data_IF_307801939650
#
_entry.id   IF_307801939650
#
_cell.length_a   1.000
_cell.length_b   1.000
_cell.length_c   1.000
_cell.angle_alpha   90.00
_cell.angle_beta   90.00
_cell.angle_gamma   90.00
#
_symmetry.space_group_name_H-M   'P 1'
#
loop_
_entity.id
_entity.type
_entity.pdbx_description
1 polymer ?
#
# COMPACT_ATOMS: atom_id res chain seq x y z
N UNK A 1 20.27 28.01 -20.83
CA UNK A 1 19.17 27.61 -19.99
C UNK A 1 17.94 28.21 -20.98
N UNK A 2 17.97 26.52 -21.34
CA UNK A 2 17.01 26.10 -22.29
C UNK A 2 15.83 26.08 -21.72
N UNK A 3 14.44 26.75 -22.82
CA UNK A 3 13.02 27.06 -21.69
C UNK A 3 12.25 26.01 -22.25
N UNK A 4 12.66 24.92 -21.63
CA UNK A 4 12.41 23.37 -21.92
C UNK A 4 12.00 22.63 -21.23
N UNK A 5 11.40 23.31 -19.89
CA UNK A 5 11.31 22.16 -18.46
C UNK A 5 9.59 22.88 -18.14
N UNK A 6 9.05 21.78 -19.81
CA UNK A 6 7.80 21.59 -19.88
C UNK A 6 7.49 20.80 -18.26
N UNK A 7 6.53 21.60 -17.51
CA UNK A 7 6.28 20.95 -15.99
C UNK A 7 5.34 19.79 -16.51
N UNK A 8 5.80 18.54 -16.27
CA UNK A 8 5.32 17.36 -16.16
C UNK A 8 4.18 16.80 -15.80
N UNK A 9 3.15 16.61 -16.29
CA UNK A 9 2.13 16.62 -15.75
C UNK A 9 1.81 15.02 -15.14
N UNK A 10 1.38 14.74 -14.20
CA UNK A 10 1.58 13.60 -13.37
C UNK A 10 0.05 12.98 -13.33
N UNK A 11 -0.45 11.83 -13.55
CA UNK A 11 -2.19 11.14 -13.14
C UNK A 11 -2.46 11.86 -11.89
N UNK A 12 -3.68 11.94 -12.04
CA UNK A 12 -4.30 12.18 -10.99
C UNK A 12 -4.41 11.19 -9.72
N UNK A 13 -4.36 11.65 -8.68
CA UNK A 13 -4.29 10.41 -7.53
C UNK A 13 -5.02 11.24 -6.79
N UNK A 14 -6.24 10.06 -6.29
CA UNK A 14 -7.11 10.85 -5.13
C UNK A 14 -7.24 9.61 -4.38
N UNK A 15 -7.56 10.39 -2.83
CA UNK A 15 -6.64 9.43 -1.53
C UNK A 15 -8.28 9.69 -0.39
N UNK A 16 -8.27 8.24 0.30
CA UNK A 16 -9.16 8.29 0.84
C UNK A 16 -8.93 7.80 2.62
N UNK A 17 -9.11 8.58 3.51
CA UNK A 17 -8.85 8.05 5.07
C UNK A 17 -10.29 7.05 5.07
N UNK A 18 -10.10 5.96 5.96
CA UNK A 18 -10.67 5.45 6.30
C UNK A 18 -11.68 6.02 7.60
N UNK A 19 -12.82 5.83 7.87
CA UNK A 19 -14.00 6.28 8.85
C UNK A 19 -13.20 5.92 10.53
N UNK A 20 -13.60 6.31 11.33
CA UNK A 20 -13.03 5.94 12.75
C UNK A 20 -13.23 4.39 12.93
N UNK A 21 -14.43 4.41 12.23
CA UNK A 21 -14.54 2.78 12.88
C UNK A 21 -14.11 1.81 11.82
N UNK A 22 -13.83 2.17 11.09
CA UNK A 22 -12.56 1.19 10.00
C UNK A 22 -11.51 1.71 9.64
N UNK A 23 -10.81 2.09 10.84
CA UNK A 23 -9.27 2.98 11.14
C UNK A 23 -8.74 1.47 11.58
N UNK A 24 -8.73 0.59 12.37
CA UNK A 24 -8.21 -1.04 12.25
C UNK A 24 -8.49 -1.60 11.31
N UNK A 25 -8.88 -1.47 10.32
CA UNK A 25 -9.62 -2.77 9.08
C UNK A 25 -8.48 -1.95 8.00
N UNK A 26 -9.12 -0.99 7.23
CA UNK A 26 -8.64 -0.08 6.29
C UNK A 26 -7.80 0.94 6.18
N UNK A 27 -6.08 0.90 5.50
CA UNK A 27 -5.95 1.78 5.85
C UNK A 27 -5.63 2.71 5.57
N UNK A 28 -6.00 2.58 3.56
CA UNK A 28 -6.54 3.67 2.53
C UNK A 28 -7.39 3.51 1.04
N UNK A 29 -7.93 4.49 1.02
CA UNK A 29 -7.97 3.55 0.08
C UNK A 29 -7.86 4.95 -1.03
N UNK A 30 -6.92 3.96 -2.42
CA UNK A 30 -6.20 5.48 -3.38
C UNK A 30 -6.96 4.75 -4.44
N UNK A 31 -7.50 6.29 -5.56
CA UNK A 31 -7.38 5.58 -6.85
C UNK A 31 -6.58 6.56 -7.99
N UNK A 32 -6.20 5.99 -9.29
CA UNK A 32 -5.68 6.58 -9.65
C UNK A 32 -6.26 6.57 -11.15
N UNK A 33 -6.13 7.90 -12.14
CA UNK A 33 -7.15 7.56 -13.14
C UNK A 33 -5.99 8.26 -14.28
N UNK A 34 -5.90 7.91 -15.21
CA UNK A 34 -4.33 8.15 -16.76
C UNK A 34 -5.31 8.58 -18.03
N UNK A 35 -7.29 7.87 -17.41
CA UNK A 35 -7.95 8.48 -18.76
C UNK A 35 -7.69 9.51 -19.23
N UNK A 36 -7.65 10.52 -20.68
CA UNK A 36 -7.48 11.40 -21.43
C UNK A 36 -5.95 11.88 -21.15
N UNK A 37 -5.12 11.09 -20.66
CA UNK A 37 -3.61 11.39 -20.47
C UNK A 37 -2.58 10.92 -21.45
N UNK A 38 -1.93 11.45 -22.33
CA UNK A 38 -1.34 10.81 -23.48
C UNK A 38 -0.04 9.74 -22.63
N UNK A 39 -0.23 8.87 -22.26
CA UNK A 39 1.14 8.00 -21.30
C UNK A 39 1.29 7.07 -22.03
N UNK A 40 3.05 7.17 -22.54
CA UNK A 40 3.57 5.90 -23.32
C UNK A 40 4.86 5.22 -22.41
N UNK A 41 5.46 4.49 -22.72
CA UNK A 41 6.55 3.78 -22.69
C UNK A 41 6.98 3.90 -20.78
N UNK A 42 7.77 4.37 -20.20
CA UNK A 42 8.39 4.39 -19.08
C UNK A 42 6.92 4.90 -18.28
N UNK A 43 5.96 5.42 -18.58
CA UNK A 43 5.17 6.12 -17.57
C UNK A 43 4.02 5.57 -17.65
N UNK A 44 3.61 4.13 -18.00
CA UNK A 44 2.73 3.19 -17.98
C UNK A 44 3.45 2.55 -17.03
N UNK A 45 4.36 2.18 -16.46
CA UNK A 45 5.10 1.53 -15.07
C UNK A 45 4.34 2.11 -13.64
N UNK A 46 4.00 0.95 -12.66
CA UNK A 46 3.74 1.53 -11.17
C UNK A 46 4.57 0.42 -10.60
N UNK A 47 5.18 1.01 -9.91
CA UNK A 47 6.60 0.63 -8.74
C UNK A 47 6.60 0.44 -7.39
N UNK A 48 5.79 -0.75 -6.91
CA UNK A 48 4.92 -1.51 -5.77
C UNK A 48 6.12 -1.69 -4.78
N UNK A 49 6.17 -1.07 -3.79
CA UNK A 49 7.19 -1.15 -2.86
C UNK A 49 6.18 -2.74 -2.00
N UNK A 50 7.63 -3.74 -1.13
CA UNK A 50 7.22 -5.00 -0.51
C UNK A 50 6.42 -3.99 0.35
N UNK A 51 5.81 -5.40 0.83
CA UNK A 51 4.94 -4.88 1.97
C UNK A 51 4.25 -5.67 2.53
N UNK A 52 3.37 -5.60 4.11
CA UNK A 52 2.69 -6.99 4.84
C UNK A 52 1.34 -6.74 4.57
N UNK A 53 0.62 -5.55 3.61
CA UNK A 53 -0.47 -5.15 3.25
C UNK A 53 -1.61 -6.46 2.19
N UNK A 54 -2.36 -5.90 2.46
CA UNK A 54 -3.38 -6.74 1.61
C UNK A 54 -4.25 -5.70 0.96
N UNK A 55 -4.19 -6.16 -0.57
CA UNK A 55 -5.69 -4.86 -1.09
C UNK A 55 -6.19 -5.60 -2.28
N UNK A 56 -7.82 -4.82 -2.03
CA UNK A 56 -8.37 -5.60 -3.36
C UNK A 56 -7.96 -4.18 -4.19
N UNK A 57 -8.10 -4.59 -5.38
CA UNK A 57 -7.90 -3.70 -6.45
C UNK A 57 -9.26 -3.89 -7.43
N UNK A 58 -10.13 -2.64 -7.95
CA UNK A 58 -10.87 -2.94 -8.77
C UNK A 58 -10.90 -1.77 -9.81
N UNK A 59 -10.33 -2.37 -11.31
CA UNK A 59 -10.66 -1.30 -12.08
C UNK A 59 -12.00 -1.39 -13.07
N UNK A 60 -12.29 -0.51 -13.07
CA UNK A 60 -12.86 0.42 -13.62
C UNK A 60 -13.04 0.28 -15.19
N UNK A 61 -11.62 0.73 -15.71
CA UNK A 61 -11.29 1.20 -17.41
C UNK A 61 -9.81 0.59 -17.21
N UNK A 62 -9.69 0.26 -18.45
CA UNK A 62 -8.34 -0.27 -18.98
C UNK A 62 -8.33 -1.43 -18.32
N UNK A 63 -6.94 -1.93 -18.55
CA UNK A 63 -6.06 -3.45 -18.72
C UNK A 63 -4.71 -2.62 -17.78
N UNK A 64 -4.07 -4.03 -16.89
CA UNK A 64 -3.53 -3.46 -16.15
C UNK A 64 -2.28 -5.25 -16.31
N UNK A 65 -1.19 -5.61 -16.23
CA UNK A 65 -0.25 -7.02 -16.24
C UNK A 65 0.95 -6.51 -15.34
N UNK A 66 0.83 -7.80 -14.25
CA UNK A 66 2.02 -7.67 -13.16
C UNK A 66 3.02 -8.42 -13.64
N UNK A 67 3.88 -8.36 -13.59
CA UNK A 67 5.16 -8.79 -13.68
C UNK A 67 5.64 -9.84 -12.66
N UNK A 68 5.58 -11.21 -13.10
CA UNK A 68 5.80 -12.39 -12.30
C UNK A 68 7.06 -12.71 -11.49
N UNK A 69 7.84 -12.39 -11.82
CA UNK A 69 9.57 -11.93 -11.56
C UNK A 69 10.03 -10.82 -10.97
N UNK A 70 10.91 -10.15 -9.95
CA UNK A 70 11.01 -9.33 -9.43
C UNK A 70 11.70 -8.18 -10.19
N UNK A 71 12.22 -7.35 -9.64
CA UNK A 71 12.79 -5.96 -9.88
C UNK A 71 13.75 -5.57 -11.40
N UNK A 72 14.29 -6.83 -11.70
CA UNK A 72 15.37 -6.92 -12.94
C UNK A 72 14.49 -7.18 -13.59
N UNK A 73 13.52 -6.43 -14.34
CA UNK A 73 12.52 -6.99 -15.48
C UNK A 73 12.80 -6.88 -16.29
N UNK A 74 13.42 -8.49 -16.89
CA UNK A 74 13.70 -8.96 -17.85
C UNK A 74 12.11 -8.71 -18.98
N UNK A 75 12.14 -7.73 -19.95
CA UNK A 75 10.76 -7.73 -20.49
C UNK A 75 10.24 -8.52 -21.45
N UNK A 76 10.82 -9.93 -21.34
CA UNK A 76 10.25 -11.32 -21.80
C UNK A 76 10.04 -12.04 -20.10
N UNK A 77 9.92 -11.23 -18.97
CA UNK A 77 9.09 -12.16 -17.90
C UNK A 77 7.85 -12.24 -18.24
N UNK A 78 7.34 -13.45 -18.18
CA UNK A 78 6.18 -13.89 -17.44
C UNK A 78 5.10 -12.12 -16.95
N UNK A 79 4.26 -12.40 -17.89
CA UNK A 79 3.46 -11.44 -17.19
C UNK A 79 1.75 -12.21 -16.57
N UNK A 80 1.61 -11.22 -15.62
CA UNK A 80 -0.10 -12.14 -15.40
C UNK A 80 -0.76 -11.22 -15.33
N UNK A 81 -2.19 -11.40 -16.54
CA UNK A 81 -3.01 -10.30 -16.01
C UNK A 81 -4.08 -10.13 -14.77
N UNK A 82 -4.09 -8.95 -14.77
CA UNK A 82 -4.92 -8.41 -13.53
C UNK A 82 -6.21 -8.19 -13.64
N UNK A 83 -6.89 -9.22 -12.72
CA UNK A 83 -8.57 -9.25 -12.92
C UNK A 83 -8.71 -8.12 -12.58
N UNK A 84 -10.16 -7.93 -12.92
CA UNK A 84 -10.99 -6.29 -13.04
C UNK A 84 -11.27 -6.29 -11.51
N UNK A 85 -11.73 -7.09 -10.66
CA UNK A 85 -11.27 -7.26 -8.94
C UNK A 85 -10.52 -8.26 -9.44
N UNK A 86 -9.57 -7.58 -7.99
CA UNK A 86 -8.17 -8.34 -7.59
C UNK A 86 -8.01 -8.16 -6.19
N UNK A 87 -7.24 -9.98 -5.37
CA UNK A 87 -6.63 -9.52 -4.32
C UNK A 87 -5.36 -9.94 -4.52
N UNK A 88 -4.74 -8.60 -4.07
CA UNK A 88 -2.94 -8.92 -3.19
C UNK A 88 -2.92 -9.31 -2.42
N UNK A 89 -1.78 -10.35 -1.80
CA UNK A 89 -1.78 -10.14 -0.30
C UNK A 89 -0.48 -9.95 0.00
N UNK A 90 0.26 -9.82 1.55
CA UNK A 90 1.85 -9.72 1.94
C UNK A 90 2.28 -10.11 0.69
N UNK A 91 3.46 -8.87 0.24
CA UNK A 91 4.17 -9.31 -1.12
C UNK A 91 5.68 -8.74 -0.17
N UNK A 92 6.52 -9.84 -0.69
CA UNK A 92 7.95 -9.87 0.11
C UNK A 92 8.99 -8.91 -0.80
N UNK A 93 9.02 -8.82 -1.84
CA UNK A 93 9.66 -8.38 -2.95
C UNK A 93 8.78 -7.27 -3.41
N UNK A 94 9.51 -5.84 -4.31
CA UNK A 94 8.60 -4.96 -4.65
C UNK A 94 8.12 -5.50 -5.88
N UNK A 95 7.29 -4.78 -6.80
CA UNK A 95 6.52 -5.57 -7.82
C UNK A 95 6.12 -4.27 -8.90
N UNK A 96 6.47 -5.12 -10.44
CA UNK A 96 5.99 -3.53 -11.05
C UNK A 96 4.91 -4.48 -11.69
N UNK A 97 3.65 -3.42 -12.20
CA UNK A 97 2.39 -3.52 -13.08
C UNK A 97 2.96 -2.12 -14.39
N UNK A 98 2.36 -3.16 -15.08
CA UNK A 98 2.74 -2.39 -16.18
C UNK A 98 1.05 -2.09 -16.43
N UNK A 99 0.18 -0.62 -17.12
CA UNK A 99 -0.62 -0.59 -17.26
C UNK A 99 -0.96 -0.26 -18.74
N UNK A 100 -2.39 -0.02 -19.11
CA UNK A 100 -3.07 0.49 -20.16
C UNK A 100 -2.61 1.40 -20.66
N UNK A 101 -2.70 2.17 -22.00
CA UNK A 101 -2.05 3.46 -21.70
C UNK A 101 -3.50 4.54 -21.36
N UNK A 102 -4.92 3.94 -20.74
CA UNK A 102 -5.75 5.20 -20.00
C UNK A 102 -6.34 3.44 -19.12
N UNK A 103 -6.36 4.01 -18.10
CA UNK A 103 -6.71 3.08 -16.78
C UNK A 103 -7.31 3.83 -15.70
N UNK A 104 -8.04 3.47 -15.18
CA UNK A 104 -8.72 4.17 -13.80
C UNK A 104 -9.05 2.95 -12.84
N UNK A 105 -8.82 3.03 -11.87
CA UNK A 105 -9.44 1.83 -11.00
C UNK A 105 -8.58 2.46 -9.18
N UNK A 106 -9.22 1.82 -8.43
CA UNK A 106 -9.17 2.33 -6.99
C UNK A 106 -8.32 0.89 -6.67
N UNK A 107 -7.75 1.04 -5.41
CA UNK A 107 -7.06 0.20 -4.22
C UNK A 107 -7.44 0.92 -2.98
N UNK A 108 -8.56 -0.48 -2.43
CA UNK A 108 -8.68 -0.47 -0.73
C UNK A 108 -7.72 -1.46 0.19
N UNK A 109 -7.06 -1.12 0.79
CA UNK A 109 -5.66 -1.14 1.37
C UNK A 109 -6.18 -1.38 2.66
N UNK A 110 -6.18 -2.87 3.33
CA UNK A 110 -6.35 -3.88 4.17
C UNK A 110 -5.32 -3.71 5.24
N UNK A 111 -5.18 -3.66 6.22
CA UNK A 111 -4.16 -4.48 7.62
C UNK A 111 -4.13 -6.17 7.52
N UNK A 112 -3.46 -7.11 7.53
CA UNK A 112 -3.57 -8.16 7.25
C UNK A 112 -4.41 -8.94 8.18
N UNK A 113 -3.77 -8.68 9.40
CA UNK A 113 -5.44 -9.13 10.28
C UNK A 113 -6.55 -8.77 10.27
N UNK A 114 -6.65 -7.54 9.48
CA UNK A 114 -8.20 -7.27 9.53
C UNK A 114 -8.31 -8.15 8.01
N UNK A 115 -8.05 -8.28 7.10
CA UNK A 115 -8.03 -9.15 6.05
C UNK A 115 -8.66 -10.51 6.17
N UNK A 116 -7.68 -11.00 7.97
CA UNK A 116 -7.96 -12.33 8.17
C UNK A 116 -8.83 -12.44 8.92
N UNK A 117 -9.55 -11.38 9.78
CA UNK A 117 -10.87 -11.38 10.43
C UNK A 117 -12.23 -11.63 9.61
N UNK A 118 -12.01 -10.52 7.77
CA UNK A 118 -13.21 -10.10 7.04
C UNK A 118 -13.05 -11.18 6.31
N UNK A 119 -12.02 -12.39 5.93
CA UNK A 119 -12.29 -13.41 5.15
C UNK A 119 -12.25 -14.40 5.54
N UNK A 120 -11.03 -14.69 6.63
CA UNK A 120 -10.94 -16.12 7.57
C UNK A 120 -9.93 -16.58 6.68
N UNK A 121 -9.28 -16.29 5.83
CA UNK A 121 -8.42 -16.44 4.73
C UNK A 121 -6.82 -16.01 5.42
N UNK A 122 -5.92 -16.62 5.66
CA UNK A 122 -4.65 -16.36 6.58
C UNK A 122 -3.81 -15.74 5.04
N UNK A 123 -3.07 -14.73 5.73
CA UNK A 123 -2.13 -13.63 4.74
C UNK A 123 -1.37 -14.37 4.22
N UNK A 124 -0.75 -15.59 4.89
CA UNK A 124 0.51 -16.19 4.27
C UNK A 124 -0.07 -17.22 3.01
N UNK A 125 -1.38 -17.44 2.61
CA UNK A 125 -1.89 -18.05 1.64
C UNK A 125 -1.78 -17.51 0.34
N UNK A 126 -1.95 -15.76 0.64
CA UNK A 126 -1.64 -14.92 -1.02
C UNK A 126 -0.22 -14.25 -0.93
N UNK A 127 0.66 -14.75 0.00
CA UNK A 127 2.12 -13.98 -0.29
C UNK A 127 2.67 -14.23 -1.45
N UNK A 128 3.13 -13.53 -1.66
CA UNK A 128 3.21 -12.50 -3.33
C UNK A 128 2.85 -13.30 -4.51
N UNK A 129 1.20 -13.28 -4.19
CA UNK A 129 0.13 -13.55 -5.44
C UNK A 129 -0.72 -12.55 -4.99
N UNK A 130 -1.08 -12.50 -6.71
CA UNK A 130 -2.57 -11.72 -6.80
C UNK A 130 -3.39 -12.53 -7.78
N UNK A 131 -4.44 -12.59 -7.10
CA UNK A 131 -5.58 -13.42 -7.62
C UNK A 131 -6.53 -12.56 -7.74
N UNK A 132 -7.76 -13.80 -8.51
CA UNK A 132 -9.24 -12.77 -8.68
C UNK A 132 -10.48 -13.01 -7.93
N UNK A 133 -10.23 -11.90 -7.34
CA UNK A 133 -11.40 -11.66 -5.92
C UNK A 133 -12.95 -12.72 -5.96
N UNK A 134 -13.30 -13.16 -7.07
CA UNK A 134 -14.02 -14.17 -7.11
C UNK A 134 -13.70 -15.55 -6.48
N UNK A 135 -12.55 -15.73 -6.52
CA UNK A 135 -12.20 -16.96 -5.87
C UNK A 135 -11.57 -17.34 -4.44
N UNK A 136 -11.90 -16.06 -3.89
CA UNK A 136 -10.89 -15.87 -2.48
C UNK A 136 -12.34 -15.13 -1.53
N UNK A 137 -12.91 -13.99 -2.53
CA UNK A 137 -13.93 -13.01 -1.01
C UNK A 137 -14.87 -13.67 -0.68
N UNK A 138 -15.41 -14.03 0.09
CA UNK A 138 -17.03 -14.28 0.67
C UNK A 138 -17.79 -13.47 0.14
N UNK A 139 -18.69 -14.30 -0.19
CA UNK A 139 -20.32 -13.90 -0.75
C UNK A 139 -20.45 -12.39 -0.61
N UNK A 140 -20.54 -11.81 0.90
CA UNK A 140 -20.93 -10.52 1.68
C UNK A 140 -20.19 -9.26 1.24
N UNK A 141 -18.32 -9.51 1.14
CA UNK A 141 -17.28 -8.91 0.70
C UNK A 141 -17.75 -8.56 -0.98
N UNK A 142 -17.50 -9.71 -1.34
CA UNK A 142 -17.17 -9.55 -3.01
C UNK A 142 -18.58 -8.68 -3.39
N UNK A 143 -20.05 -8.85 -2.76
CA UNK A 143 -21.19 -8.15 -3.06
C UNK A 143 -21.06 -6.60 -3.09
N UNK A 144 -20.00 -6.01 -2.05
CA UNK A 144 -19.58 -4.66 -1.61
C UNK A 144 -19.16 -4.12 -2.47
N UNK A 145 -17.31 -4.75 -3.16
CA UNK A 145 -16.50 -4.33 -4.28
C UNK A 145 -17.28 -4.50 -5.08
N UNK A 146 -18.24 -4.98 -5.50
CA UNK A 146 -19.23 -5.21 -6.69
C UNK A 146 -20.31 -3.99 -6.81
N UNK A 147 -20.50 -3.78 -5.76
CA UNK A 147 -21.45 -2.42 -5.81
C UNK A 147 -20.48 -1.22 -6.12
N UNK A 148 -19.16 -1.19 -5.48
CA UNK A 148 -18.29 0.13 -5.41
C UNK A 148 -17.98 0.12 -7.06
N UNK A 149 -17.90 -0.89 -8.10
CA UNK A 149 -17.63 -0.86 -9.10
C UNK A 149 -18.43 -0.59 -10.18
N UNK A 150 -20.22 -0.34 -9.71
CA UNK A 150 -21.15 -0.09 -10.44
C UNK A 150 -21.79 1.18 -10.10
N UNK A 151 -21.17 1.75 -9.29
CA UNK A 151 -21.29 3.39 -9.22
C UNK A 151 -21.41 4.35 -9.97
N UNK A 152 -21.75 5.65 -9.94
CA UNK A 152 -21.04 6.73 -11.24
C UNK A 152 -19.91 7.39 -10.74
N UNK A 153 -20.63 8.24 -9.60
CA UNK A 153 -18.97 9.04 -8.60
C UNK A 153 -18.19 7.95 -7.59
N UNK A 154 -17.11 8.83 -8.12
CA UNK A 154 -16.24 7.69 -7.01
C UNK A 154 -16.14 8.07 -5.74
N UNK A 155 -16.41 8.85 -4.98
CA UNK A 155 -16.69 9.76 -3.81
C UNK A 155 -17.64 9.10 -3.19
N UNK A 156 -19.00 8.83 -4.00
CA UNK A 156 -20.16 8.57 -3.03
C UNK A 156 -20.14 6.88 -3.66
N UNK A 157 -19.22 6.16 -4.49
CA UNK A 157 -18.80 5.16 -4.35
C UNK A 157 -18.04 4.71 -3.49
N UNK A 158 -16.67 5.12 -2.45
CA UNK A 158 -15.76 5.13 -1.96
C UNK A 158 -16.81 5.20 -0.49
N UNK A 159 -17.45 5.96 -0.31
CA UNK A 159 -18.27 6.58 0.68
C UNK A 159 -19.43 5.15 0.82
N UNK A 160 -20.07 4.78 0.17
CA UNK A 160 -20.66 3.83 0.05
C UNK A 160 -20.34 2.10 0.58
N UNK A 161 -19.01 2.10 -0.19
CA UNK A 161 -18.39 1.10 0.23
C UNK A 161 -17.72 1.58 1.75
N UNK A 162 -17.46 2.47 2.10
CA UNK A 162 -16.84 2.49 3.68
C UNK A 162 -18.24 2.38 4.98
N UNK A 163 -19.24 2.12 4.37
CA UNK A 163 -20.69 2.64 5.23
C UNK A 163 -21.04 0.69 5.45
N UNK A 164 -20.88 -0.02 3.88
CA UNK A 164 -20.91 -1.58 3.76
C UNK A 164 -19.98 -2.43 4.48
N UNK A 165 -19.07 -1.75 4.27
CA UNK A 165 -17.44 -2.52 4.82
C UNK A 165 -17.75 -2.34 6.49
N UNK A 166 -18.22 -1.57 6.75
CA UNK A 166 -18.35 -1.09 7.98
C UNK A 166 -19.44 -1.84 8.94
N UNK A 167 -20.61 -1.79 8.19
CA UNK A 167 -21.02 -2.52 8.68
C UNK A 167 -20.61 -4.51 8.59
N UNK A 168 -19.87 -4.98 7.99
CA UNK A 168 -19.57 -6.58 7.82
C UNK A 168 -18.36 -6.11 9.09
N UNK A 169 -17.56 -5.66 8.82
CA UNK A 169 -16.42 -5.39 10.31
C UNK A 169 -17.23 -5.21 11.12
N UNK A 170 -18.40 -4.63 11.60
CA UNK A 170 -19.17 -4.84 12.56
C UNK A 170 -19.35 -6.16 13.47
N UNK A 171 -19.77 -6.80 12.92
CA UNK A 171 -20.63 -8.00 12.52
C UNK A 171 -19.57 -8.95 12.99
N UNK A 172 -18.13 -9.00 12.84
CA UNK A 172 -17.14 -9.77 13.09
C UNK A 172 -16.73 -9.71 14.84
N UNK A 173 -16.40 -10.63 15.21
CA UNK A 173 -16.70 -11.11 16.42
C UNK A 173 -14.82 -10.70 16.52
N UNK A 174 -14.70 -8.82 17.13
CA UNK A 174 -13.24 -8.65 17.62
C UNK A 174 -12.71 -8.87 18.58
N UNK A 175 -13.32 -9.95 19.37
CA UNK A 175 -12.17 -10.94 20.62
C UNK A 175 -11.61 -11.76 19.46
N UNK A 176 -11.30 -11.73 18.34
CA UNK A 176 -10.36 -12.43 17.64
C UNK A 176 -9.34 -11.45 17.47
N UNK A 177 -9.40 -10.33 17.23
CA UNK A 177 -8.67 -9.11 17.10
C UNK A 177 -8.28 -8.30 18.04
N UNK A 178 -8.65 -8.84 19.50
CA UNK A 178 -7.98 -7.94 21.67
C UNK A 178 -8.93 -6.88 21.18
N UNK A 179 -8.81 -5.94 22.40
CA UNK A 179 -9.71 -4.72 22.26
C UNK A 179 -9.09 -3.47 22.41
N UNK A 180 -7.75 -3.73 21.52
CA UNK A 180 -7.25 -2.56 21.49
C UNK A 180 -7.81 -1.15 20.57
N UNK A 181 -8.00 0.05 21.23
CA UNK A 181 -8.61 1.21 20.79
C UNK A 181 -7.63 1.37 19.34
N UNK A 182 -8.85 2.63 18.22
CA UNK A 182 -7.99 2.66 17.07
C UNK A 182 -7.17 3.82 17.73
N UNK A 183 -6.53 4.14 16.76
CA UNK A 183 -5.20 5.52 16.75
C UNK A 183 -6.27 7.09 16.64
N UNK A 184 -6.03 7.57 17.68
CA UNK A 184 -6.64 8.99 17.36
C UNK A 184 -7.05 9.82 16.09
N UNK A 185 -5.61 9.43 15.18
CA UNK A 185 -5.49 10.17 14.15
C UNK A 185 -5.01 8.78 13.07
N UNK A 186 -4.76 9.28 11.90
CA UNK A 186 -4.37 8.03 10.76
C UNK A 186 -3.18 7.90 11.07
N UNK A 187 -2.37 7.08 11.63
CA UNK A 187 -1.08 7.02 11.53
C UNK A 187 -0.05 6.76 9.98
N UNK A 188 0.70 7.34 9.37
CA UNK A 188 1.14 7.41 8.22
C UNK A 188 2.08 6.45 7.59
N UNK A 189 1.99 5.83 9.16
CA UNK A 189 3.37 4.42 9.24
C UNK A 189 2.59 3.25 9.15
N UNK A 190 2.90 1.96 9.17
CA UNK A 190 2.47 0.77 9.43
C UNK A 190 2.86 0.82 11.11
N UNK A 191 3.99 1.14 11.57
CA UNK A 191 4.40 1.50 13.00
C UNK A 191 3.79 0.92 14.36
N UNK A 192 2.55 2.29 14.74
CA UNK A 192 1.69 2.37 15.56
C UNK A 192 0.83 0.36 15.20
N UNK A 193 0.20 0.21 13.87
CA UNK A 193 -0.84 -0.36 13.89
C UNK A 193 0.50 -2.10 13.92
N UNK A 194 1.72 -2.26 13.56
CA UNK A 194 2.57 -2.80 14.11
C UNK A 194 2.68 -3.37 15.69
N UNK A 195 2.95 -2.45 16.65
CA UNK A 195 3.20 -2.22 18.08
C UNK A 195 2.05 -2.87 18.16
N UNK A 196 0.24 -2.47 18.10
CA UNK A 196 -0.57 -2.70 19.20
C UNK A 196 -0.74 -3.99 18.63
N UNK A 197 -0.24 -4.77 17.08
CA UNK A 197 -0.66 -5.80 16.88
C UNK A 197 0.23 -6.39 18.48
N UNK A 198 1.66 -6.35 18.27
CA UNK A 198 2.40 -7.15 19.12
C UNK A 198 2.34 -7.43 20.50
N UNK A 199 1.70 -6.24 21.07
CA UNK A 199 0.73 -5.86 22.52
C UNK A 199 -0.39 -6.96 22.51
N UNK A 200 -1.57 -6.99 21.07
CA UNK A 200 -2.13 -7.80 21.45
C UNK A 200 -1.57 -9.82 21.03
N UNK A 201 -0.75 -10.01 20.46
CA UNK A 201 -0.42 -11.62 20.43
C UNK A 201 0.24 -11.35 21.79
N UNK A 202 1.12 -10.44 22.53
CA UNK A 202 1.65 -10.78 24.36
C UNK A 202 0.19 -10.88 25.05
N UNK A 203 -0.52 -9.82 25.04
CA UNK A 203 -2.00 -10.20 26.30
C UNK A 203 -2.67 -11.31 25.99
N UNK A 204 -2.58 -11.84 24.99
CA UNK A 204 -4.03 -13.22 25.04
C UNK A 204 -3.31 -14.30 25.56
N UNK A 205 -2.58 -14.72 26.67
CA UNK A 205 -1.75 -15.71 27.18
C UNK A 205 -1.29 -15.40 28.01
N UNK A 206 -2.02 -15.97 29.59
CA UNK A 206 -1.31 -15.66 30.62
C UNK A 206 -0.18 -17.15 30.53
N UNK A 207 1.20 -16.95 30.92
CA UNK A 207 2.26 -17.95 30.98
C UNK A 207 2.72 -18.31 29.82
N UNK A 208 2.37 -17.99 28.74
CA UNK A 208 2.40 -18.15 27.14
C UNK A 208 4.12 -17.44 26.74
N UNK A 209 4.99 -18.64 26.12
CA UNK A 209 6.18 -18.00 25.80
C UNK A 209 6.18 -17.10 24.44
N UNK A 210 7.58 -16.20 24.56
CA UNK A 210 7.58 -15.37 23.29
C UNK A 210 7.55 -16.19 21.85
N UNK A 211 7.94 -17.57 21.65
CA UNK A 211 7.53 -18.50 20.61
C UNK A 211 6.06 -17.86 20.22
N UNK A 212 5.04 -18.22 21.12
CA UNK A 212 3.51 -17.94 20.54
C UNK A 212 3.10 -16.84 20.33
N UNK A 213 4.02 -15.91 20.78
CA UNK A 213 3.80 -14.54 20.45
C UNK A 213 4.15 -14.31 19.11
N UNK A 214 5.26 -14.85 18.74
CA UNK A 214 5.94 -14.83 17.56
C UNK A 214 4.84 -15.25 16.36
N UNK A 215 4.47 -16.87 16.55
CA UNK A 215 3.31 -17.66 16.04
C UNK A 215 1.86 -16.49 15.59
N UNK A 216 1.85 -15.97 16.45
CA UNK A 216 0.32 -15.55 16.18
C UNK A 216 0.43 -14.46 15.34
N UNK A 217 1.19 -13.74 15.61
CA UNK A 217 1.81 -12.60 15.01
C UNK A 217 2.13 -13.29 12.97
N UNK A 218 2.40 -14.45 13.03
CA UNK A 218 3.34 -14.90 11.85
C UNK A 218 1.64 -15.29 11.00
N UNK A 219 0.36 -15.62 12.04
CA UNK A 219 -0.80 -15.81 11.57
C UNK A 219 -1.33 -15.07 10.69
N UNK A 220 -1.38 -14.40 12.16
CA UNK A 220 -2.38 -12.92 11.83
C UNK A 220 -1.61 -12.59 10.41
N UNK A 221 -0.57 -11.96 10.11
CA UNK A 221 -0.10 -11.33 9.08
C UNK A 221 0.69 -12.08 7.62
N UNK A 222 0.68 -13.21 8.53
CA UNK A 222 1.90 -13.91 7.05
C UNK A 222 3.30 -13.57 7.18
N UNK A 223 3.81 -12.82 7.64
CA UNK A 223 5.20 -12.11 8.53
C UNK A 223 5.50 -12.52 9.84
N UNK A 224 6.65 -12.70 10.00
CA UNK A 224 7.43 -12.59 11.31
C UNK A 224 7.23 -10.93 11.79
N UNK A 225 7.68 -11.20 13.22
CA UNK A 225 7.56 -9.45 13.70
C UNK A 225 8.74 -9.27 13.18
N UNK A 226 9.83 -9.38 13.46
CA UNK A 226 11.39 -9.26 12.44
C UNK A 226 11.19 -8.21 11.15
N UNK A 227 10.27 -9.29 10.21
CA UNK A 227 10.09 -8.49 9.17
C UNK A 227 9.10 -7.66 9.09
N UNK A 228 8.46 -7.38 9.88
CA UNK A 228 7.16 -6.24 9.87
C UNK A 228 8.04 -5.05 10.49
N UNK A 229 8.72 -5.53 11.64
CA UNK A 229 9.61 -4.20 12.29
C UNK A 229 10.75 -3.75 10.77
N UNK A 230 11.21 -4.79 10.17
CA UNK A 230 11.91 -3.96 8.51
C UNK A 230 11.40 -3.25 8.04
N UNK A 231 10.17 -3.66 7.77
CA UNK A 231 9.07 -3.27 6.76
C UNK A 231 8.56 -1.70 7.76
N UNK A 232 7.94 -1.50 8.53
CA UNK A 232 8.14 -0.22 9.79
C UNK A 232 9.15 0.70 9.63
N UNK A 233 10.28 0.42 9.72
CA UNK A 233 11.53 1.50 9.44
C UNK A 233 11.50 1.97 8.20
N UNK A 234 11.36 0.73 7.10
CA UNK A 234 11.63 1.27 5.83
C UNK A 234 10.53 2.49 5.42
N UNK A 235 9.57 2.28 5.89
CA UNK A 235 8.52 3.52 5.77
C UNK A 235 8.49 4.36 6.48
N UNK A 236 9.08 4.54 7.80
CA UNK A 236 9.50 5.55 8.55
C UNK A 236 10.46 6.40 7.89
N UNK A 237 11.44 5.57 7.47
CA UNK A 237 12.61 6.42 6.89
C UNK A 237 12.30 6.76 5.30
N UNK A 238 11.31 6.43 4.67
CA UNK A 238 10.62 6.83 3.64
C UNK A 238 9.86 8.57 4.00
N UNK A 239 9.10 8.53 5.07
CA UNK A 239 8.73 9.76 5.17
C UNK A 239 9.36 10.59 6.15
N UNK A 240 11.04 10.26 6.45
CA UNK A 240 12.29 11.02 7.25
C UNK A 240 12.50 11.77 5.92
N UNK A 241 12.76 11.09 4.56
CA UNK A 241 13.49 11.73 3.86
C UNK A 241 12.21 12.50 2.83
N UNK A 242 10.88 12.47 2.90
CA UNK A 242 9.92 13.95 2.48
C UNK A 242 10.16 14.77 3.47
N UNK A 243 10.49 14.33 5.09
CA UNK A 243 10.71 15.87 5.37
C UNK A 243 11.82 16.74 4.92
N UNK A 244 12.97 15.65 5.29
CA UNK A 244 14.23 16.26 4.79
C UNK A 244 14.86 16.87 3.87
N UNK A 245 13.36 16.46 2.49
CA UNK A 245 13.45 17.13 1.14
C UNK A 245 12.64 18.45 1.23
N UNK A 246 11.98 18.91 2.44
CA UNK A 246 10.78 19.66 2.36
C UNK A 246 11.72 20.81 2.88
N UNK A 247 12.45 20.53 3.89
CA UNK A 247 13.40 21.48 4.94
C UNK A 247 14.82 21.33 4.18
N UNK A 248 15.17 21.03 2.58
CA UNK A 248 16.36 21.09 1.96
C UNK A 248 17.65 20.66 2.93
N UNK A 249 17.22 19.93 3.96
CA UNK A 249 18.60 19.29 4.83
C UNK A 249 18.31 17.61 4.76
N UNK A 250 18.55 17.15 2.96
CA UNK A 250 18.57 15.84 3.04
C UNK A 250 19.82 15.04 3.10
N UNK A 251 20.35 14.55 4.46
CA UNK A 251 21.57 13.42 5.16
C UNK A 251 20.90 12.28 5.14
N UNK A 252 21.64 11.22 3.95
CA UNK A 252 21.20 10.44 4.34
C UNK A 252 21.92 9.66 5.12
N UNK A 253 23.25 9.77 5.77
CA UNK A 253 23.96 9.39 7.06
C UNK A 253 22.58 9.20 8.40
N UNK A 254 22.51 10.80 8.25
CA UNK A 254 21.47 11.19 10.04
C UNK A 254 19.88 10.07 9.33
N UNK A 255 19.46 10.35 8.68
CA UNK A 255 18.30 9.85 7.73
C UNK A 255 18.25 7.92 8.48
N UNK A 256 19.26 7.54 7.99
CA UNK A 256 19.88 6.01 8.52
C UNK A 256 19.84 5.92 10.35
N UNK A 257 20.92 6.73 10.68
CA UNK A 257 20.76 6.19 11.96
C UNK A 257 19.44 6.70 13.15
N UNK A 258 19.21 8.14 12.45
CA UNK A 258 17.22 8.04 13.15
C UNK A 258 16.23 7.19 12.94
N UNK A 259 16.66 6.44 12.10
CA UNK A 259 15.51 5.58 11.63
C UNK A 259 15.77 3.78 11.60
N UNK A 260 17.20 3.88 12.74
CA UNK A 260 17.78 2.89 13.22
C UNK A 260 18.27 1.63 12.40
N UNK A 261 18.67 2.01 11.74
CA UNK A 261 20.14 1.66 10.75
C UNK A 261 20.98 1.68 11.24
N UNK A 262 22.30 0.59 11.13
CA UNK A 262 23.24 0.81 11.63
C UNK A 262 24.41 1.82 11.14
N UNK A 263 24.06 1.76 9.70
CA UNK A 263 24.99 3.07 8.48
C UNK A 263 23.67 3.07 7.84
N UNK A 264 24.50 4.29 7.09
CA UNK A 264 23.71 4.42 5.61
C UNK A 264 23.93 3.31 4.60
N UNK A 265 25.10 2.36 4.38
CA UNK A 265 24.99 1.29 3.75
C UNK A 265 23.67 0.35 3.75
N UNK A 266 23.68 -0.06 5.01
CA UNK A 266 22.44 -0.61 5.92
C UNK A 266 20.74 -0.12 4.90
N UNK A 267 21.14 1.30 5.22
CA UNK A 267 19.77 1.74 5.03
C UNK A 267 19.55 1.76 3.28
N UNK A 268 20.87 2.03 2.89
CA UNK A 268 20.84 1.41 1.00
C UNK A 268 19.86 0.00 0.75
N UNK A 269 20.79 -0.52 1.04
CA UNK A 269 20.35 -2.23 1.24
C UNK A 269 19.26 -2.32 1.08
N UNK A 270 18.34 -2.07 2.56
CA UNK A 270 16.75 -2.12 2.85
C UNK A 270 16.35 -1.49 1.85
N UNK A 271 16.41 -0.05 1.57
CA UNK A 271 15.61 0.55 0.80
C UNK A 271 15.52 -0.06 -0.62
N UNK A 272 16.34 -0.39 -1.19
CA UNK A 272 16.71 -1.68 -2.62
C UNK A 272 16.03 -2.78 -2.36
N UNK A 273 15.54 -3.52 -1.33
CA UNK A 273 14.98 -4.52 -0.75
C UNK A 273 13.80 -4.41 -0.60
N UNK A 274 13.39 -3.00 -0.08
CA UNK A 274 11.66 -2.61 -0.18
C UNK A 274 11.11 -2.57 -1.56
N UNK A 275 11.93 -1.15 -1.64
CA UNK A 275 11.45 -0.87 -3.19
C UNK A 275 12.20 -1.52 -4.33
N UNK A 276 13.26 -2.01 -4.59
CA UNK A 276 14.07 -2.23 -5.67
C UNK A 276 15.12 -1.18 -6.33
N UNK A 277 14.70 0.31 -5.48
CA UNK A 277 15.21 1.65 -5.82
C UNK A 277 16.72 1.67 -4.46
N UNK A 278 17.75 2.45 -5.00
CA UNK A 278 18.59 2.80 -3.96
C UNK A 278 17.85 4.61 -3.41
N UNK A 279 17.95 5.13 -2.19
CA UNK A 279 17.31 5.90 -1.53
C UNK A 279 17.10 7.46 -3.15
N UNK A 280 18.01 7.72 -3.24
CA UNK A 280 18.68 8.94 -4.70
C UNK A 280 17.69 7.84 -5.74
N UNK A 281 17.94 7.30 -6.06
CA UNK A 281 16.63 7.13 -7.38
C UNK A 281 15.29 6.52 -7.11
N UNK A 282 14.92 6.58 -5.72
CA UNK A 282 13.36 6.62 -5.39
C UNK A 282 13.21 8.05 -4.98
N UNK A 283 14.30 8.71 -4.54
CA UNK A 283 13.68 10.17 -4.50
C UNK A 283 13.52 10.95 -5.89
N UNK A 284 14.57 10.72 -6.97
CA UNK A 284 14.83 11.43 -8.81
C UNK A 284 12.81 11.05 -8.59
N UNK A 285 12.97 8.82 -8.53
CA UNK A 285 11.64 8.59 -9.52
C UNK A 285 10.45 9.41 -8.80
N UNK A 286 10.40 9.91 -7.30
CA UNK A 286 9.51 10.07 -7.04
C UNK A 286 9.17 11.86 -7.26
N UNK A 287 10.01 12.20 -8.13
CA UNK A 287 9.81 13.75 -8.01
C UNK A 287 9.95 14.30 -9.75
N UNK A 288 10.14 12.87 -10.44
CA UNK A 288 10.09 13.21 -11.99
C UNK A 288 9.74 12.01 -12.94
N UNK A 289 9.25 11.28 -12.02
CA UNK A 289 8.82 9.89 -13.05
C UNK A 289 7.54 9.74 -12.58
N UNK A 290 6.29 9.26 -14.05
CA UNK A 290 5.03 9.15 -13.56
C UNK A 290 4.99 7.49 -12.62
N UNK A 291 5.88 6.49 -12.81
CA UNK A 291 5.67 5.28 -12.34
C UNK A 291 5.93 4.82 -10.47
N UNK A 292 6.02 6.17 -10.35
CA UNK A 292 6.25 6.58 -9.11
C UNK A 292 4.90 7.15 -8.21
N UNK A 293 3.80 6.99 -8.92
CA UNK A 293 2.71 7.44 -8.24
C UNK A 293 1.79 6.95 -7.09
N UNK A 294 2.70 5.74 -7.28
CA UNK A 294 1.93 5.56 -5.31
C UNK A 294 2.67 5.92 -3.86
N UNK A 295 4.06 5.96 -4.12
CA UNK A 295 4.84 6.44 -3.79
C UNK A 295 4.19 8.26 -3.23
N UNK A 296 3.78 9.27 -4.23
CA UNK A 296 3.56 10.65 -3.73
C UNK A 296 1.99 10.09 -3.70
N UNK A 297 1.48 8.99 -3.89
CA UNK A 297 -0.23 9.09 -2.99
C UNK A 297 0.19 8.40 -1.95
N UNK A 298 0.81 8.11 -0.94
CA UNK A 298 1.55 7.82 0.03
C UNK A 298 1.94 9.22 0.67
N UNK A 299 2.86 10.04 0.55
CA UNK A 299 3.06 11.10 0.69
C UNK A 299 2.02 12.57 1.15
N UNK A 300 0.84 12.45 0.13
CA UNK A 300 -0.39 13.16 -0.19
C UNK A 300 -0.99 12.60 1.01
N UNK A 301 -1.54 11.39 1.53
CA UNK A 301 -2.03 10.59 2.49
C UNK A 301 -1.46 11.19 3.71
N UNK A 302 -0.30 11.11 3.79
CA UNK A 302 0.81 11.90 4.87
C UNK A 302 0.33 13.49 5.15
N UNK A 303 -0.25 13.67 4.19
CA UNK A 303 -0.33 15.25 4.44
C UNK A 303 1.24 16.18 3.47
N UNK A 304 2.04 15.94 3.20
CA UNK A 304 3.65 16.27 2.52
C UNK A 304 2.74 16.78 1.12
N UNK A 305 2.97 17.95 0.83
CA UNK A 305 3.62 18.55 -0.48
C UNK A 305 3.59 17.57 -1.70
N UNK A 306 3.31 17.05 -2.75
CA UNK A 306 3.78 15.97 -3.73
C UNK A 306 4.19 16.63 -4.40
N UNK A 307 4.59 16.71 -5.83
CA UNK A 307 4.71 17.20 -7.26
C UNK A 307 3.11 16.93 -7.49
N UNK A 308 2.44 17.87 -8.10
CA UNK A 308 1.26 17.76 -8.45
C UNK A 308 1.51 18.09 -10.19
N UNK A 309 1.39 17.22 -11.06
CA UNK A 309 1.03 17.98 -12.47
C UNK A 309 -0.22 18.98 -12.81
N UNK A 310 0.06 19.89 -13.82
CA UNK A 310 -1.00 20.94 -13.26
C UNK A 310 -2.28 20.84 -13.43
N UNK A 311 -3.22 20.74 -12.21
CA UNK A 311 -4.22 20.43 -12.06
C UNK A 311 -5.31 20.78 -12.85
N UNK A 312 -5.70 20.27 -13.61
CA UNK A 312 -7.22 20.99 -14.70
C UNK A 312 -8.17 21.66 -13.28
N UNK A 313 -7.86 22.54 -13.18
CA UNK A 313 -8.88 23.14 -12.26
C UNK A 313 -10.33 22.98 -12.44
N UNK A 314 -11.31 22.27 -12.15
CA UNK A 314 -12.77 22.64 -13.07
C UNK A 314 -13.88 23.15 -11.73
#
# INVERSE_FOLDING_TARGET
MSEDEATRSFSPVQTWLPTWGLMRCVRAVIRRSTVGMSLSGADLWGHYPAGPICAISCLFEGTAEMLAAGWDADPQAPRQSVPVLAVTGPHSVPRNILYGPEVDGVMVILYPDAWWALTGIAPQTLSNQLVDAHRVLPPDLLAVCQRMRQGGDVDSCVQTFFEELQTLWKAQDHDRLGAAMPPRHWPPTITPWMESMALRAAATGWGRSLRQSERRIKQWTGWSLRKLQGSARGEDAFFAVMEAMLEERLDWAQIALDNGFSDQSHFIRETRRITGFSPEALRHGFLNEEAFWIYRAWAQLAGYAVPVGAAQTV
#
